data_IF_940157211479
#
_entry.id   IF_940157211479
#
_cell.length_a   1.000
_cell.length_b   1.000
_cell.length_c   1.000
_cell.angle_alpha   90.00
_cell.angle_beta   90.00
_cell.angle_gamma   90.00
#
_symmetry.space_group_name_H-M   'P 1'
#
loop_
_entity.id
_entity.type
_entity.pdbx_description
1 polymer ?
#
# COMPACT_ATOMS: atom_id res chain seq x y z
N UNK A 1 -27.51 -27.26 3.31
CA UNK A 1 -27.71 -26.30 1.92
C UNK A 1 -26.29 -25.85 2.43
N UNK A 2 -25.32 -26.06 2.20
CA UNK A 2 -24.10 -25.44 2.13
C UNK A 2 -24.34 -23.75 1.35
N UNK A 3 -24.06 -23.02 2.70
CA UNK A 3 -23.88 -21.59 2.04
C UNK A 3 -21.88 -21.43 1.59
N UNK A 4 -21.94 -20.76 0.35
CA UNK A 4 -20.79 -20.48 -0.08
C UNK A 4 -20.49 -19.01 1.07
N UNK A 5 -19.07 -19.46 1.85
CA UNK A 5 -18.33 -18.36 2.73
C UNK A 5 -18.15 -17.16 1.69
N UNK A 6 -18.74 -16.04 1.42
CA UNK A 6 -18.07 -14.76 1.38
C UNK A 6 -17.06 -14.16 2.07
N UNK A 7 -15.86 -14.34 1.89
CA UNK A 7 -14.81 -13.76 2.33
C UNK A 7 -14.65 -12.28 2.91
N UNK A 8 -16.23 -11.51 3.82
CA UNK A 8 -15.67 -10.28 4.06
C UNK A 8 -15.05 -10.47 5.37
N UNK A 9 -13.67 -10.45 5.34
CA UNK A 9 -12.56 -10.55 6.22
C UNK A 9 -12.46 -9.60 7.50
N UNK A 10 -13.13 -10.15 7.90
CA UNK A 10 -13.47 -10.03 9.64
C UNK A 10 -12.15 -10.11 10.35
N UNK A 11 -10.89 -9.53 10.29
CA UNK A 11 -9.78 -10.00 11.26
C UNK A 11 -9.29 -11.67 11.12
N UNK A 12 -8.43 -11.55 10.30
CA UNK A 12 -7.04 -12.51 9.81
C UNK A 12 -6.40 -12.05 8.94
N UNK A 13 -6.37 -11.90 7.66
CA UNK A 13 -5.73 -11.50 6.31
C UNK A 13 -5.90 -9.69 6.48
N UNK A 14 -5.25 -9.09 6.61
CA UNK A 14 -5.44 -7.43 6.76
C UNK A 14 -5.72 -6.96 5.23
N UNK A 15 -7.00 -6.52 5.06
CA UNK A 15 -7.14 -5.63 3.90
C UNK A 15 -7.06 -4.31 4.54
N UNK A 16 -7.00 -3.07 3.49
CA UNK A 16 -5.75 -1.70 3.98
C UNK A 16 -6.94 -0.83 4.32
N UNK A 17 -8.28 -0.77 4.27
CA UNK A 17 -8.83 0.43 4.94
C UNK A 17 -8.66 0.53 6.83
N UNK A 18 -8.95 -0.30 7.27
CA UNK A 18 -8.61 -0.44 8.66
C UNK A 18 -7.22 0.45 9.06
N UNK A 19 -6.77 1.33 8.41
CA UNK A 19 -5.42 2.51 8.93
C UNK A 19 -5.32 3.35 8.15
N UNK A 20 -6.65 3.70 7.18
CA UNK A 20 -6.93 5.33 6.53
C UNK A 20 -7.86 6.04 7.19
N UNK A 21 -7.29 7.26 7.80
CA UNK A 21 -7.72 8.46 8.22
C UNK A 21 -8.46 9.72 7.33
N UNK A 22 -9.67 9.61 6.98
CA UNK A 22 -9.50 10.58 5.64
C UNK A 22 -9.43 12.08 6.27
N UNK A 23 -9.12 12.06 7.26
CA UNK A 23 -8.52 13.70 7.54
C UNK A 23 -7.68 14.31 7.14
N UNK A 24 -6.62 14.27 6.36
CA UNK A 24 -5.17 14.56 6.16
C UNK A 24 -4.86 15.08 4.74
N UNK A 25 -5.79 14.38 3.26
CA UNK A 25 -5.42 14.03 2.50
C UNK A 25 -5.60 14.73 1.28
N UNK A 26 -7.06 15.47 1.28
CA UNK A 26 -7.95 15.89 0.49
C UNK A 26 -6.91 17.53 -0.33
N UNK A 27 -6.23 17.84 0.69
CA UNK A 27 -5.75 18.78 0.24
C UNK A 27 -4.24 18.75 -1.02
N UNK A 28 -3.50 17.14 -0.64
CA UNK A 28 -2.52 16.97 -1.59
C UNK A 28 -3.19 16.63 -2.90
N UNK A 29 -4.10 16.58 -3.08
CA UNK A 29 -4.57 16.15 -4.66
C UNK A 29 -4.78 17.41 -5.57
N UNK A 30 -4.90 18.87 -4.60
CA UNK A 30 -4.79 20.05 -5.43
C UNK A 30 -3.32 21.02 -5.74
N UNK A 31 -1.93 19.69 -5.22
CA UNK A 31 -1.31 20.23 -4.84
C UNK A 31 -0.24 20.26 -6.13
N UNK A 32 0.06 18.74 -6.27
CA UNK A 32 1.14 17.92 -7.54
C UNK A 32 0.65 18.88 -8.83
N UNK A 33 -0.74 19.48 -9.52
CA UNK A 33 -0.43 20.34 -10.39
C UNK A 33 0.36 21.53 -10.12
N UNK A 34 1.03 21.68 -8.91
CA UNK A 34 1.93 23.35 -8.87
C UNK A 34 3.10 23.04 -8.66
N UNK A 35 3.97 21.79 -8.76
CA UNK A 35 5.16 21.46 -8.21
C UNK A 35 6.19 21.42 -10.04
N UNK A 36 5.75 21.81 -10.84
CA UNK A 36 6.60 21.79 -11.82
C UNK A 36 7.32 23.16 -12.41
N UNK A 37 7.40 23.78 -11.19
CA UNK A 37 8.29 25.12 -11.18
C UNK A 37 8.79 25.66 -9.87
N UNK A 38 10.35 25.14 -9.65
CA UNK A 38 11.18 26.40 -8.81
C UNK A 38 12.43 25.35 -8.54
N UNK A 39 13.86 25.81 -9.04
CA UNK A 39 15.15 25.34 -8.64
C UNK A 39 16.31 26.49 -8.27
N UNK A 40 16.77 26.01 -7.70
CA UNK A 40 18.35 26.33 -6.67
C UNK A 40 17.66 27.13 -5.59
N UNK A 41 18.58 27.12 -4.72
CA UNK A 41 19.88 26.96 -4.22
C UNK A 41 20.18 26.85 -3.07
N UNK A 42 21.39 26.18 -2.87
CA UNK A 42 22.30 26.04 -2.15
C UNK A 42 22.97 26.46 -0.39
N UNK A 43 23.64 25.39 0.32
CA UNK A 43 24.26 26.30 1.14
C UNK A 43 25.00 25.32 2.19
N UNK A 44 26.07 24.74 1.99
CA UNK A 44 27.29 23.58 2.86
C UNK A 44 26.88 24.01 4.37
N UNK A 45 27.43 23.00 5.46
CA UNK A 45 28.49 22.74 6.22
C UNK A 45 28.78 21.80 6.64
N UNK A 46 29.85 21.63 7.16
CA UNK A 46 30.81 20.39 7.52
C UNK A 46 30.91 20.24 9.07
N UNK A 47 30.94 19.22 9.36
CA UNK A 47 31.05 18.78 11.01
C UNK A 47 31.33 17.17 11.00
N UNK A 48 32.38 17.03 11.23
CA UNK A 48 33.02 15.42 11.86
C UNK A 48 32.91 15.04 13.42
N UNK A 49 32.59 14.60 14.08
CA UNK A 49 32.55 13.84 15.67
C UNK A 49 32.67 12.54 15.41
N UNK A 50 33.46 12.03 15.62
CA UNK A 50 34.17 10.65 15.81
C UNK A 50 33.10 10.20 17.37
N UNK A 51 32.57 8.90 17.79
CA UNK A 51 32.19 8.45 18.95
C UNK A 51 31.75 6.78 18.73
N UNK A 52 32.76 6.31 18.83
CA UNK A 52 32.47 4.52 18.86
C UNK A 52 32.13 4.28 20.60
N UNK A 53 30.77 3.75 20.62
CA UNK A 53 30.60 2.86 21.70
C UNK A 53 29.71 1.70 21.33
N UNK A 54 30.82 0.83 21.99
CA UNK A 54 30.58 -0.79 21.77
C UNK A 54 29.58 -1.44 22.96
N UNK A 55 27.99 -1.20 22.33
CA UNK A 55 27.14 -1.65 22.58
C UNK A 55 26.91 -3.47 22.67
N UNK A 56 26.77 -3.78 23.47
CA UNK A 56 25.96 -5.31 23.75
C UNK A 56 25.04 -5.51 23.04
N UNK A 57 24.95 -7.02 22.24
CA UNK A 57 23.89 -7.50 21.11
C UNK A 57 22.37 -7.34 22.09
N UNK A 58 21.31 -6.48 21.79
CA UNK A 58 20.35 -6.79 22.48
C UNK A 58 19.05 -7.44 21.19
N UNK A 59 19.43 -8.49 20.97
CA UNK A 59 18.38 -9.30 19.71
C UNK A 59 16.95 -8.42 19.96
N UNK A 60 16.96 -7.07 19.66
CA UNK A 60 15.63 -6.48 19.00
C UNK A 60 14.95 -7.47 18.17
N UNK A 61 13.65 -7.27 18.52
CA UNK A 61 12.76 -8.52 17.40
C UNK A 61 12.48 -7.26 16.19
N UNK A 62 12.74 -8.34 14.74
CA UNK A 62 12.75 -7.42 14.09
C UNK A 62 11.16 -7.23 13.56
N UNK A 63 10.96 -5.92 13.60
CA UNK A 63 9.85 -6.12 12.91
C UNK A 63 9.54 -6.41 11.55
N UNK A 64 8.57 -6.87 11.55
CA UNK A 64 8.33 -7.93 10.20
C UNK A 64 8.30 -6.99 9.13
N UNK A 65 8.81 -6.54 7.98
CA UNK A 65 8.95 -5.06 6.95
C UNK A 65 8.34 -6.14 5.87
N UNK A 66 7.28 -5.66 5.55
CA UNK A 66 6.54 -5.76 4.23
C UNK A 66 7.28 -5.19 3.08
N UNK A 67 7.68 -6.09 1.94
CA UNK A 67 7.97 -5.35 0.95
C UNK A 67 6.94 -4.62 0.16
N UNK A 68 6.96 -3.21 -0.19
CA UNK A 68 5.98 -2.70 -1.13
C UNK A 68 6.18 -3.09 -2.42
N UNK A 69 4.83 -3.49 -3.38
CA UNK A 69 4.71 -3.97 -4.26
C UNK A 69 3.60 -3.18 -5.34
N UNK A 70 4.10 -2.15 -6.20
CA UNK A 70 3.24 -1.47 -7.44
C UNK A 70 3.76 -2.18 -8.72
N UNK A 71 2.75 -2.93 -8.92
CA UNK A 71 2.45 -3.21 -10.24
C UNK A 71 1.42 -2.30 -11.46
N UNK A 72 2.40 -1.59 -12.16
CA UNK A 72 1.60 -0.88 -12.90
C UNK A 72 1.56 -1.87 -14.63
N UNK A 73 1.14 -0.80 -15.11
CA UNK A 73 1.15 -1.16 -17.09
C UNK A 73 2.73 -1.47 -17.73
N UNK A 74 3.72 -0.67 -16.97
CA UNK A 74 4.85 -0.93 -17.87
C UNK A 74 5.92 -1.19 -16.57
N UNK A 75 6.00 -1.15 -15.39
CA UNK A 75 6.98 -2.04 -14.71
C UNK A 75 6.39 -2.54 -13.40
N UNK A 76 6.87 -3.13 -12.92
CA UNK A 76 7.02 -3.64 -11.46
C UNK A 76 8.01 -2.37 -10.08
N UNK A 77 7.65 -1.71 -9.43
CA UNK A 77 8.62 -1.26 -8.51
C UNK A 77 8.46 -2.17 -7.33
N UNK A 78 9.64 -2.15 -6.61
CA UNK A 78 9.68 -2.41 -4.77
C UNK A 78 10.52 -2.19 -3.97
N UNK A 79 9.93 -1.57 -3.03
CA UNK A 79 10.31 -0.86 -1.78
C UNK A 79 10.71 -1.38 -0.44
N UNK A 80 11.54 -1.91 0.06
CA UNK A 80 11.53 -2.33 1.31
C UNK A 80 12.22 -1.23 2.17
N UNK A 81 11.50 -1.01 3.36
CA UNK A 81 11.50 0.04 4.34
C UNK A 81 12.10 -0.47 5.79
N UNK A 82 12.98 0.39 6.14
CA UNK A 82 12.79 0.42 7.82
C UNK A 82 12.32 1.51 8.98
N UNK A 83 12.32 1.25 10.07
CA UNK A 83 11.57 2.40 10.92
C UNK A 83 12.79 2.25 11.73
N UNK A 84 13.34 3.42 12.43
CA UNK A 84 14.35 3.69 13.73
C UNK A 84 13.51 4.80 14.38
N UNK A 85 13.90 5.50 15.64
CA UNK A 85 13.59 6.60 16.35
C UNK A 85 13.48 7.83 15.29
N UNK A 86 14.10 7.66 14.82
CA UNK A 86 14.42 9.06 14.01
C UNK A 86 14.43 9.00 12.26
N UNK A 87 13.24 7.98 12.02
CA UNK A 87 12.28 8.41 10.54
C UNK A 87 12.16 7.21 9.98
N UNK A 88 12.29 6.90 8.89
CA UNK A 88 12.58 5.61 7.74
C UNK A 88 13.52 5.90 7.03
N UNK A 89 13.65 4.42 7.05
CA UNK A 89 14.76 4.37 6.13
C UNK A 89 14.51 3.87 4.70
N UNK A 90 15.36 3.93 3.68
CA UNK A 90 14.91 3.00 2.48
C UNK A 90 16.20 1.63 2.40
N UNK A 91 15.48 0.49 2.49
CA UNK A 91 16.70 -1.09 3.00
C UNK A 91 17.01 -1.21 1.55
N UNK A 92 16.47 -1.54 0.53
CA UNK A 92 16.79 -1.63 -0.87
C UNK A 92 15.12 -1.25 -1.75
N UNK A 93 15.60 -0.94 -3.38
CA UNK A 93 14.00 -0.24 -4.09
C UNK A 93 14.77 -1.02 -5.57
N UNK A 94 14.13 -1.12 -6.57
CA UNK A 94 14.17 -1.79 -7.83
C UNK A 94 12.97 -1.60 -8.47
N UNK A 95 13.28 -1.60 -9.68
CA UNK A 95 11.83 -1.16 -10.84
C UNK A 95 12.75 -2.39 -11.72
N UNK A 96 11.63 -3.36 -12.23
CA UNK A 96 11.27 -3.88 -13.31
C UNK A 96 10.49 -3.67 -14.26
N UNK A 97 11.15 -3.33 -15.66
CA UNK A 97 9.83 -3.36 -16.77
C UNK A 97 9.36 -4.48 -17.00
N UNK A 98 8.12 -4.19 -17.61
CA UNK A 98 7.28 -5.49 -17.75
C UNK A 98 6.99 -5.86 -19.43
N UNK A 99 6.87 -7.06 -19.72
CA UNK A 99 6.53 -6.90 -21.15
C UNK A 99 5.30 -6.55 -21.92
N UNK A 100 5.55 -5.91 -22.69
CA UNK A 100 4.01 -5.26 -23.16
C UNK A 100 2.91 -5.92 -22.90
N UNK A 101 1.63 -5.68 -22.96
CA UNK A 101 0.32 -5.95 -22.63
C UNK A 101 0.41 -6.77 -21.84
N UNK A 102 1.11 -6.98 -21.06
CA UNK A 102 1.32 -8.10 -19.14
C UNK A 102 0.48 -7.61 -18.72
N UNK A 103 0.21 -6.07 -18.39
CA UNK A 103 -0.99 -5.11 -17.43
C UNK A 103 -1.33 -4.29 -18.44
N UNK A 104 -2.50 -4.38 -18.67
CA UNK A 104 -3.54 -3.59 -19.17
C UNK A 104 -4.72 -3.13 -18.43
N UNK A 105 -4.48 -1.29 -17.97
CA UNK A 105 -5.10 -0.69 -17.56
C UNK A 105 -5.42 -1.16 -15.68
N UNK A 106 -4.41 -1.24 -15.09
CA UNK A 106 -4.17 -2.27 -13.85
C UNK A 106 -4.65 -3.67 -13.94
N UNK A 107 -5.54 -3.96 -14.67
CA UNK A 107 -5.82 -5.79 -14.89
C UNK A 107 -4.55 -6.50 -15.40
N UNK A 108 -4.19 -7.56 -14.56
CA UNK A 108 -2.87 -8.03 -15.00
C UNK A 108 -3.59 -9.33 -15.66
N UNK A 109 -3.12 -9.21 -17.24
CA UNK A 109 -3.36 -10.35 -18.30
C UNK A 109 -2.40 -11.76 -18.53
N UNK A 110 -1.26 -11.18 -18.26
CA UNK A 110 -0.35 -12.05 -18.28
C UNK A 110 0.61 -12.67 -16.89
N UNK A 111 -0.25 -13.50 -16.32
CA UNK A 111 0.33 -13.73 -14.52
C UNK A 111 1.61 -13.81 -14.33
N UNK A 112 2.09 -15.45 -15.57
CA UNK A 112 3.22 -15.89 -15.32
C UNK A 112 4.25 -14.94 -15.54
N UNK A 113 4.08 -13.71 -16.66
CA UNK A 113 5.56 -12.94 -17.33
C UNK A 113 5.24 -11.84 -15.97
N UNK A 114 4.16 -11.48 -15.31
CA UNK A 114 4.72 -10.61 -14.39
C UNK A 114 5.27 -11.37 -13.07
N UNK A 115 4.68 -12.07 -12.24
CA UNK A 115 5.63 -13.16 -11.94
C UNK A 115 7.01 -13.32 -12.10
N UNK A 116 7.60 -13.77 -13.10
CA UNK A 116 9.29 -13.74 -13.79
C UNK A 116 9.54 -12.81 -13.50
N UNK A 117 8.37 -11.00 -14.12
CA UNK A 117 9.62 -10.03 -13.61
C UNK A 117 9.64 -9.95 -12.23
N UNK A 118 8.79 -10.30 -11.44
CA UNK A 118 9.05 -9.97 -10.02
C UNK A 118 10.30 -10.65 -9.52
N UNK A 119 10.23 -12.29 -10.03
CA UNK A 119 11.28 -13.15 -9.29
C UNK A 119 12.54 -12.43 -9.80
N UNK A 120 12.72 -11.78 -11.09
CA UNK A 120 13.81 -11.12 -11.44
C UNK A 120 14.23 -9.87 -10.81
N UNK A 121 13.17 -8.88 -10.54
CA UNK A 121 13.40 -7.72 -9.48
C UNK A 121 13.97 -8.19 -8.29
N UNK A 122 13.35 -9.16 -7.58
CA UNK A 122 13.43 -9.65 -6.20
C UNK A 122 14.99 -10.12 -5.92
N UNK A 123 15.50 -10.45 -7.43
CA UNK A 123 16.91 -11.25 -7.26
C UNK A 123 17.90 -10.28 -7.21
N UNK A 124 17.80 -9.37 -7.90
CA UNK A 124 18.47 -8.11 -7.74
C UNK A 124 18.78 -7.34 -6.75
N UNK A 125 16.99 -6.85 -5.73
CA UNK A 125 16.79 -6.80 -4.23
C UNK A 125 17.55 -7.27 -3.08
N UNK A 126 17.78 -8.19 -3.29
CA UNK A 126 18.53 -9.15 -2.05
C UNK A 126 18.02 -8.97 -0.80
N UNK A 127 16.28 -8.87 -0.74
CA UNK A 127 15.89 -9.09 0.55
C UNK A 127 14.98 -10.06 1.05
N UNK A 128 15.60 -9.98 2.39
CA UNK A 128 14.56 -11.74 3.90
C UNK A 128 13.45 -11.31 3.36
N UNK A 129 12.52 -10.17 2.96
CA UNK A 129 11.15 -10.14 3.10
C UNK A 129 10.91 -11.21 2.35
N UNK A 130 9.38 -12.25 2.73
CA UNK A 130 8.55 -12.33 2.13
C UNK A 130 7.20 -12.51 2.44
N UNK A 131 6.78 -11.09 3.16
CA UNK A 131 5.59 -10.68 3.21
C UNK A 131 5.57 -9.84 2.29
N UNK A 132 4.85 -9.40 1.56
CA UNK A 132 4.57 -8.09 0.56
C UNK A 132 3.26 -7.13 0.87
N UNK A 133 2.90 -5.95 0.73
CA UNK A 133 2.03 -5.55 1.03
C UNK A 133 1.80 -4.88 -1.16
N UNK A 134 0.73 -5.41 -1.79
CA UNK A 134 0.46 -4.75 -2.99
C UNK A 134 -1.03 -4.07 -3.07
N UNK A 135 -1.66 -3.49 -4.48
CA UNK A 135 -2.48 -2.72 -4.16
C UNK A 135 -3.25 -3.12 -5.81
N UNK A 136 -4.51 -2.79 -5.90
CA UNK A 136 -5.40 -2.94 -6.63
C UNK A 136 -5.55 -1.22 -7.74
N UNK A 137 -5.53 -1.51 -8.87
CA UNK A 137 -5.57 -0.26 -9.95
C UNK A 137 -6.70 0.73 -9.02
N UNK A 138 -6.33 2.06 -9.08
CA UNK A 138 -7.61 2.77 -8.78
C UNK A 138 -8.81 2.95 -9.75
N UNK A 139 -8.78 2.70 -10.89
CA UNK A 139 -10.16 2.61 -11.71
C UNK A 139 -11.03 1.06 -11.64
N UNK A 140 -10.12 0.14 -10.97
CA UNK A 140 -11.12 -1.09 -10.76
C UNK A 140 -11.55 -1.11 -9.31
N UNK A 141 -11.39 0.19 -8.34
CA UNK A 141 -11.79 0.17 -7.00
C UNK A 141 -12.86 1.32 -7.26
N UNK A 142 -14.48 0.57 -6.59
CA UNK A 142 -15.62 1.90 -6.21
C UNK A 142 -15.04 1.89 -4.82
N UNK A 143 -15.45 3.40 -4.43
CA UNK A 143 -15.26 3.67 -3.22
C UNK A 143 -16.62 4.85 -2.81
N UNK A 144 -17.37 4.32 -1.45
CA UNK A 144 -18.37 4.91 -1.39
C UNK A 144 -18.57 5.12 0.29
N UNK A 145 -18.54 6.12 0.71
CA UNK A 145 -19.16 6.80 2.10
C UNK A 145 -20.61 6.55 2.31
N UNK A 146 -20.92 5.86 3.39
CA UNK A 146 -22.73 5.17 3.43
C UNK A 146 -22.33 5.52 5.08
N UNK A 147 -23.86 5.85 5.90
CA UNK A 147 -23.77 6.03 7.04
C UNK A 147 -24.78 4.97 7.94
N UNK A 148 -24.11 4.57 8.59
CA UNK A 148 -24.42 3.06 9.68
C UNK A 148 -24.15 3.58 10.84
N UNK A 149 -25.35 2.88 11.82
CA UNK A 149 -25.41 3.05 13.54
C UNK A 149 -24.55 3.16 13.90
N UNK A 150 -24.28 3.94 15.02
CA UNK A 150 -22.62 3.80 15.55
C UNK A 150 -22.92 2.53 16.79
N UNK A 151 -22.20 2.12 17.46
CA UNK A 151 -21.73 1.19 18.56
C UNK A 151 -21.76 -0.53 17.76
N UNK A 152 -22.02 -0.84 16.67
CA UNK A 152 -21.78 -1.90 16.17
C UNK A 152 -20.24 -2.14 16.00
N UNK A 153 -19.90 -3.52 16.34
CA UNK A 153 -19.20 -4.45 16.27
C UNK A 153 -18.68 -4.56 14.67
N UNK A 154 -17.45 -4.66 14.08
CA UNK A 154 -17.07 -5.15 12.85
C UNK A 154 -17.42 -6.11 12.01
N UNK A 155 -18.77 -6.85 13.07
CA UNK A 155 -18.89 -8.19 12.55
C UNK A 155 -20.47 -8.02 11.75
N UNK A 156 -20.62 -7.12 12.81
CA UNK A 156 -22.22 -6.38 12.76
C UNK A 156 -22.03 -5.80 11.51
N UNK A 157 -21.32 -5.04 11.67
CA UNK A 157 -21.01 -4.03 10.48
C UNK A 157 -20.88 -4.33 9.49
N UNK A 158 -19.69 -5.78 8.78
CA UNK A 158 -19.96 -5.93 7.85
C UNK A 158 -21.33 -7.13 7.18
N UNK A 159 -21.84 -7.56 8.12
CA UNK A 159 -22.90 -8.31 8.02
C UNK A 159 -23.92 -7.44 7.35
N UNK A 160 -24.51 -5.85 7.69
CA UNK A 160 -25.27 -5.24 7.13
C UNK A 160 -24.96 -4.51 5.68
N UNK A 161 -23.40 -4.19 5.68
CA UNK A 161 -22.94 -4.04 4.35
C UNK A 161 -23.42 -4.87 3.70
N UNK A 162 -23.43 -6.57 3.52
CA UNK A 162 -23.58 -7.46 2.51
C UNK A 162 -25.09 -7.41 2.61
N UNK A 163 -25.52 -6.96 2.85
CA UNK A 163 -27.43 -6.99 3.09
C UNK A 163 -27.68 -6.01 2.15
N UNK A 164 -26.91 -4.36 1.75
CA UNK A 164 -26.93 -3.24 1.36
C UNK A 164 -26.25 -3.30 0.40
N UNK A 165 -25.05 -3.89 0.25
CA UNK A 165 -24.13 -3.81 -0.86
C UNK A 165 -24.66 -3.66 -2.27
N UNK A 166 -26.06 -3.90 -2.29
CA UNK A 166 -26.12 -4.25 -4.04
C UNK A 166 -26.77 -3.14 -4.30
N UNK A 167 -26.95 -1.75 -3.31
CA UNK A 167 -27.26 -0.79 -3.67
C UNK A 167 -26.42 0.32 -3.94
N UNK A 168 -24.77 0.07 -3.61
CA UNK A 168 -23.60 0.62 -4.10
C UNK A 168 -22.91 0.30 -4.84
N UNK A 169 -23.45 -1.42 -5.57
CA UNK A 169 -21.88 -2.08 -5.59
C UNK A 169 -22.60 -2.61 -7.55
N UNK A 170 -22.27 -2.29 -8.39
CA UNK A 170 -23.29 -2.55 -9.86
C UNK A 170 -22.79 -4.15 -10.61
N UNK A 171 -21.95 -4.91 -9.25
CA UNK A 171 -21.59 -5.84 -9.43
C UNK A 171 -22.15 -7.44 -8.54
N UNK A 172 -22.33 -8.45 -9.23
CA UNK A 172 -22.83 -9.34 -8.72
C UNK A 172 -21.54 -9.47 -6.77
N UNK A 173 -22.19 -9.39 -5.78
CA UNK A 173 -21.21 -9.49 -4.45
C UNK A 173 -20.83 -10.77 -4.40
N UNK A 174 -21.29 -12.22 -5.21
CA UNK A 174 -20.26 -13.17 -4.77
C UNK A 174 -19.15 -13.12 -5.90
N UNK A 175 -19.02 -12.24 -7.01
CA UNK A 175 -17.81 -11.75 -7.24
C UNK A 175 -16.73 -10.29 -7.22
N UNK A 176 -17.01 -10.00 -5.98
CA UNK A 176 -16.74 -8.61 -5.33
C UNK A 176 -16.11 -8.70 -3.96
N UNK A 177 -14.63 -8.40 -3.86
CA UNK A 177 -14.11 -8.07 -2.51
C UNK A 177 -14.21 -6.76 -2.56
N UNK A 178 -14.83 -6.78 -1.05
CA UNK A 178 -14.83 -5.78 -0.14
C UNK A 178 -13.98 -5.58 1.07
N UNK A 179 -14.35 -4.72 1.56
CA UNK A 179 -13.56 -4.24 2.96
C UNK A 179 -14.19 -2.70 3.06
N UNK A 180 -14.37 -2.15 4.07
CA UNK A 180 -14.79 -1.53 4.52
C UNK A 180 -13.85 -0.59 6.00
N UNK A 181 -14.22 0.52 6.43
CA UNK A 181 -13.75 1.29 7.87
C UNK A 181 -14.46 2.96 7.83
N UNK A 182 -14.75 2.53 9.93
CA UNK A 182 -15.22 3.98 10.11
C UNK A 182 -13.97 4.70 10.16
N UNK A 183 -14.85 6.07 9.67
CA UNK A 183 -14.00 7.27 9.56
C UNK A 183 -14.50 8.20 10.48
N UNK A 184 -15.28 7.99 11.32
CA UNK A 184 -16.02 8.99 12.79
C UNK A 184 -17.45 8.95 12.86
N UNK A 185 -18.07 9.44 13.43
CA UNK A 185 -19.49 10.02 14.00
C UNK A 185 -20.02 10.97 12.66
N UNK A 186 -21.00 11.05 12.22
CA UNK A 186 -21.53 11.49 11.44
C UNK A 186 -21.39 12.99 11.66
N UNK A 187 -21.59 14.21 10.73
CA UNK A 187 -22.16 15.34 10.60
C UNK A 187 -23.35 15.86 11.29
N UNK A 188 -23.89 14.67 10.54
CA UNK A 188 -25.38 15.32 10.03
C UNK A 188 -26.53 14.87 11.55
N UNK A 189 -25.95 13.24 12.03
CA UNK A 189 -26.47 12.31 13.20
C UNK A 189 -25.28 11.98 13.70
N UNK A 190 -25.54 12.15 14.77
CA UNK A 190 -24.64 11.94 15.85
C UNK A 190 -24.77 10.59 16.30
N UNK A 191 -25.67 9.84 16.13
CA UNK A 191 -25.77 8.54 16.36
C UNK A 191 -25.30 7.43 15.52
N UNK A 192 -25.00 8.19 14.10
CA UNK A 192 -24.56 7.54 13.14
C UNK A 192 -22.84 7.88 12.95
N UNK A 193 -22.25 6.52 12.39
CA UNK A 193 -20.92 6.93 11.87
C UNK A 193 -20.78 6.72 10.13
N UNK A 194 -19.86 7.51 9.73
CA UNK A 194 -19.83 7.15 8.23
C UNK A 194 -18.51 6.45 7.88
N UNK A 195 -18.68 5.35 7.66
CA UNK A 195 -17.83 4.46 6.66
C UNK A 195 -17.46 4.53 5.32
N UNK A 196 -16.44 4.20 4.82
CA UNK A 196 -15.64 3.94 4.15
C UNK A 196 -15.88 2.57 3.22
N UNK A 197 -16.26 2.54 2.47
CA UNK A 197 -16.27 1.60 1.33
C UNK A 197 -15.39 1.07 0.26
N UNK A 198 -14.63 -0.01 0.57
CA UNK A 198 -14.02 -0.12 -0.76
C UNK A 198 -14.01 -0.98 -1.55
N UNK A 199 -14.38 -1.76 -2.80
CA UNK A 199 -14.33 -2.84 -3.53
C UNK A 199 -14.14 -2.97 -4.89
N UNK A 200 -13.67 -4.13 -5.21
CA UNK A 200 -13.20 -4.48 -6.56
C UNK A 200 -13.74 -5.69 -7.06
N UNK A 201 -13.49 -6.04 -7.97
CA UNK A 201 -13.65 -7.58 -8.39
C UNK A 201 -12.42 -8.53 -7.86
N UNK A 202 -13.05 -9.47 -6.95
CA UNK A 202 -12.08 -10.50 -6.92
C UNK A 202 -10.56 -11.03 -7.79
N UNK A 203 -11.18 -10.97 -8.67
CA UNK A 203 -10.30 -11.53 -9.71
C UNK A 203 -9.10 -10.67 -10.47
N UNK A 204 -8.95 -9.40 -9.34
CA UNK A 204 -8.11 -8.15 -10.01
C UNK A 204 -7.23 -8.26 -8.65
N UNK A 205 -7.36 -9.02 -7.36
CA UNK A 205 -6.62 -9.25 -5.94
C UNK A 205 -6.52 -10.28 -5.97
N UNK A 206 -6.89 -11.74 -6.69
CA UNK A 206 -6.72 -12.87 -6.75
C UNK A 206 -5.09 -13.30 -7.98
N UNK A 207 -5.56 -12.26 -8.99
CA UNK A 207 -4.02 -12.12 -9.44
C UNK A 207 -3.47 -11.90 -9.25
N UNK A 208 -3.33 -10.89 -8.20
CA UNK A 208 -1.66 -9.96 -7.64
C UNK A 208 -1.37 -11.18 -6.38
N UNK A 209 -2.36 -11.76 -6.22
CA UNK A 209 -1.85 -12.52 -4.66
C UNK A 209 -1.03 -14.01 -5.98
N UNK A 210 -2.02 -14.53 -6.88
CA UNK A 210 -0.93 -15.45 -7.45
C UNK A 210 0.22 -15.11 -8.49
N UNK A 211 0.52 -13.81 -8.95
CA UNK A 211 1.60 -13.08 -8.97
C UNK A 211 2.92 -12.92 -8.23
N UNK A 212 2.58 -12.64 -6.28
CA UNK A 212 3.46 -12.83 -5.76
C UNK A 212 3.56 -14.08 -5.47
N UNK A 213 2.66 -15.19 -5.34
CA UNK A 213 3.07 -16.69 -4.84
C UNK A 213 3.86 -16.85 -5.99
N UNK A 214 3.48 -16.85 -7.08
CA UNK A 214 5.11 -17.29 -8.15
C UNK A 214 5.94 -17.02 -7.65
N UNK A 215 6.22 -15.61 -7.54
CA UNK A 215 8.03 -15.09 -6.80
C UNK A 215 8.29 -15.41 -5.58
N UNK A 216 7.27 -16.20 -5.00
CA UNK A 216 7.53 -16.94 -3.46
C UNK A 216 7.51 -16.16 -2.38
N UNK A 217 6.64 -15.06 -2.67
CA UNK A 217 6.28 -13.80 -1.90
C UNK A 217 4.69 -14.17 -0.87
N UNK A 218 4.22 -13.76 0.13
CA UNK A 218 3.34 -13.63 0.79
C UNK A 218 2.47 -12.31 0.57
N UNK A 219 1.37 -12.55 0.06
CA UNK A 219 0.42 -10.79 -0.10
C UNK A 219 -0.01 -11.04 1.81
N UNK A 220 0.00 -10.05 2.01
CA UNK A 220 -0.31 -9.83 3.24
C UNK A 220 -1.30 -8.34 3.60
N UNK A 221 -1.15 -7.71 2.89
CA UNK A 221 -1.78 -6.29 2.48
C UNK A 221 -2.51 -6.56 0.97
N UNK A 222 -3.50 -6.31 0.49
CA UNK A 222 -3.91 -5.90 -1.07
C UNK A 222 -4.50 -4.51 -0.47
N UNK A 223 -4.14 -3.53 -0.90
CA UNK A 223 -4.21 -1.97 -0.98
C UNK A 223 -4.88 -1.52 -2.26
N UNK A 224 -5.27 0.26 -1.70
CA UNK A 224 -5.94 0.76 -3.58
C UNK A 224 -4.29 1.85 -3.22
N UNK A 225 -4.57 1.81 -4.39
CA UNK A 225 -3.03 3.01 -4.77
C UNK A 225 -3.40 4.07 -4.58
N UNK A 226 -4.61 4.70 -4.71
CA UNK A 226 -5.01 5.85 -4.38
C UNK A 226 -4.58 6.34 -2.73
N UNK A 227 -5.23 4.82 -1.98
CA UNK A 227 -5.16 4.94 -0.75
C UNK A 227 -3.23 4.94 0.01
N UNK A 228 -2.26 4.20 -0.92
CA UNK A 228 -0.90 4.25 -0.62
C UNK A 228 -0.41 5.01 -0.98
N UNK A 229 -0.74 5.87 -2.23
CA UNK A 229 -0.16 7.11 -2.35
C UNK A 229 -0.36 7.94 -1.79
N UNK A 230 -1.54 8.70 -1.24
CA UNK A 230 -2.21 9.54 -0.02
C UNK A 230 -1.63 8.76 1.22
N UNK A 231 -0.98 8.00 1.45
CA UNK A 231 -0.54 7.66 2.31
C UNK A 231 1.23 8.24 2.17
N UNK A 232 1.95 7.79 1.36
CA UNK A 232 3.29 8.58 0.48
C UNK A 232 2.96 10.27 0.61
N UNK A 233 2.24 10.56 0.13
CA UNK A 233 2.52 11.95 0.12
C UNK A 233 2.24 12.55 1.73
N UNK A 234 1.79 11.99 2.73
CA UNK A 234 2.04 12.42 4.32
C UNK A 234 3.32 12.30 4.75
N UNK A 235 4.53 11.72 3.76
CA UNK A 235 5.97 11.65 4.59
C UNK A 235 6.54 12.62 3.56
N UNK A 236 7.64 13.05 4.21
CA UNK A 236 9.00 13.89 3.64
C UNK A 236 9.62 12.79 2.91
N UNK A 237 10.00 11.95 1.58
CA UNK A 237 10.81 11.33 1.02
C UNK A 237 12.27 11.49 1.21
N UNK A 238 12.53 13.42 0.80
CA UNK A 238 13.78 13.70 0.97
C UNK A 238 14.30 13.33 2.78
N UNK A 239 13.54 12.71 2.99
CA UNK A 239 14.34 12.23 4.94
C UNK A 239 14.50 11.18 4.81
N UNK A 240 14.07 9.96 4.34
CA UNK A 240 14.36 8.58 3.90
C UNK A 240 15.79 8.77 3.92
N UNK A 241 16.04 8.19 5.12
CA UNK A 241 17.86 7.84 5.41
C UNK A 241 18.03 6.30 4.25
N UNK A 242 18.83 6.72 3.21
CA UNK A 242 19.43 5.39 2.12
C UNK A 242 19.99 4.46 3.14
N UNK A 243 19.88 3.72 2.94
CA UNK A 243 20.09 2.13 4.17
C UNK A 243 21.61 1.76 2.76
N UNK A 244 22.56 0.91 3.72
CA UNK A 244 23.90 1.02 3.58
C UNK A 244 24.18 0.42 1.84
N UNK A 245 22.74 -0.75 1.27
CA UNK A 245 23.26 -1.01 -0.32
C UNK A 245 22.30 -0.15 -0.97
N UNK A 246 21.84 1.26 -0.61
CA UNK A 246 20.93 2.50 -1.32
C UNK A 246 22.22 3.14 -1.74
N UNK A 247 22.25 3.67 -2.83
CA UNK A 247 22.82 4.68 -3.59
C UNK A 247 21.89 6.09 -3.21
N UNK A 248 22.17 7.04 -2.17
CA UNK A 248 20.87 8.23 -2.31
C UNK A 248 20.90 9.10 -3.05
N UNK A 249 22.10 9.17 -4.20
CA UNK A 249 22.20 10.28 -4.95
C UNK A 249 21.43 9.97 -6.05
N UNK A 250 21.13 8.47 -6.39
CA UNK A 250 20.20 7.46 -7.04
C UNK A 250 18.48 7.40 -7.14
N UNK A 251 18.58 7.13 -5.39
CA UNK A 251 17.34 7.32 -4.65
C UNK A 251 16.43 8.86 -4.96
N UNK A 252 17.44 9.83 -4.87
CA UNK A 252 16.66 11.16 -4.65
C UNK A 252 16.18 11.45 -6.19
N UNK A 253 16.74 10.65 -7.36
CA UNK A 253 16.38 11.17 -8.52
C UNK A 253 14.74 9.95 -8.44
N UNK A 254 15.21 8.57 -8.22
CA UNK A 254 13.99 7.68 -8.76
C UNK A 254 12.68 7.89 -7.26
N UNK A 255 12.83 8.29 -6.35
CA UNK A 255 12.37 8.57 -5.25
C UNK A 255 10.61 8.90 -5.87
N UNK A 256 10.45 9.83 -6.68
CA UNK A 256 9.43 10.20 -6.82
C UNK A 256 8.46 9.60 -7.85
N UNK A 257 9.15 8.45 -8.54
CA UNK A 257 8.42 7.45 -9.46
C UNK A 257 8.14 6.21 -8.08
N UNK A 258 8.49 6.22 -7.07
CA UNK A 258 8.62 5.14 -6.25
C UNK A 258 7.23 5.27 -4.84
N UNK A 259 6.44 5.95 -5.07
CA UNK A 259 5.64 6.79 -4.37
C UNK A 259 4.51 6.13 -3.78
N UNK A 260 3.66 5.07 -4.89
CA UNK A 260 3.02 3.84 -4.46
C UNK A 260 3.45 2.58 -3.54
N UNK A 261 4.48 2.25 -4.41
CA UNK A 261 5.21 1.02 -3.41
C UNK A 261 5.86 1.32 -1.82
N UNK A 262 6.22 3.02 -1.92
CA UNK A 262 6.69 3.52 -0.71
C UNK A 262 5.26 3.69 0.23
N UNK A 263 4.24 3.96 -0.42
CA UNK A 263 2.93 3.67 0.62
C UNK A 263 2.26 2.56 0.94
N UNK A 264 2.79 1.50 0.27
CA UNK A 264 2.44 0.11 0.25
C UNK A 264 3.29 -0.66 1.50
N UNK A 265 4.72 -0.25 1.18
CA UNK A 265 5.81 -0.79 2.19
C UNK A 265 5.66 -0.28 3.87
N UNK A 266 5.06 0.99 3.92
CA UNK A 266 4.49 1.55 5.23
C UNK A 266 3.68 0.78 6.13
N UNK A 267 2.89 -0.04 5.14
CA UNK A 267 1.56 -0.94 5.93
C UNK A 267 2.93 -1.60 6.97
N UNK A 268 4.10 -1.83 6.47
CA UNK A 268 4.72 -2.60 7.80
C UNK A 268 4.81 -1.74 9.48
N UNK A 269 4.21 -0.66 9.27
CA UNK A 269 4.49 0.12 10.87
C UNK A 269 2.62 0.47 10.89
N UNK A 270 2.36 0.35 10.59
CA UNK A 270 0.68 0.41 11.08
C UNK A 270 -0.17 0.01 11.49
#
# INVERSE_FOLDING_TARGET
MDQPELQIKSGKKRWALKHFRLGASFAALRQVDRMQGARRQSGGMTGKVLGSFMGKGFFRRKVDSLLGVDINDTAIRLVELGRSSTGYSVQGYTTQALPAHAVVDGAVLDIEGVGRALQAALSRLHTSARGAAVAVAGPSVITHVIEMDAGLTDDEMAWMIQMEADQYIPYPLDDVAIDFQVQGPSVQEPARVQVLLAACLKEQVEAREAVLALAGLVAKVVDVEGFALARACGQDFASFTPGHRVDGAQWAVDAPGMGIACGLALRSFA
#
